data_IF_577284196132
#
_entry.id   IF_577284196132
#
_cell.length_a   1.000
_cell.length_b   1.000
_cell.length_c   1.000
_cell.angle_alpha   90.00
_cell.angle_beta   90.00
_cell.angle_gamma   90.00
#
_symmetry.space_group_name_H-M   'P 1'
#
loop_
_entity.id
_entity.type
_entity.pdbx_description
1 polymer ?
#
# COMPACT_ATOMS: atom_id res chain seq x y z
N UNK A 1 4.95 -38.15 14.10
CA UNK A 1 4.95 -37.40 12.87
C UNK A 1 5.22 -36.49 12.98
N UNK A 2 6.42 -35.85 12.03
CA UNK A 2 6.58 -34.58 12.50
C UNK A 2 6.01 -33.37 10.88
N UNK A 3 4.84 -32.69 11.43
CA UNK A 3 4.33 -31.58 10.61
C UNK A 3 5.56 -31.09 9.74
N UNK A 4 5.64 -30.88 8.53
CA UNK A 4 6.86 -29.82 7.93
C UNK A 4 5.55 -29.22 7.31
N UNK A 5 6.13 -27.48 7.77
CA UNK A 5 5.83 -26.44 7.23
C UNK A 5 5.73 -25.93 5.66
N UNK A 6 5.18 -26.35 5.07
CA UNK A 6 4.88 -26.12 3.67
C UNK A 6 4.56 -25.07 3.07
N UNK A 7 5.88 -23.98 3.52
CA UNK A 7 5.66 -22.20 3.19
C UNK A 7 5.87 -22.11 1.51
N UNK A 8 5.78 -20.79 1.38
CA UNK A 8 6.37 -20.29 0.24
C UNK A 8 7.85 -19.63 0.53
N UNK A 9 8.65 -19.43 0.03
CA UNK A 9 9.95 -19.02 -0.26
C UNK A 9 9.21 -17.42 -1.07
N UNK A 10 9.75 -16.31 -0.76
CA UNK A 10 9.28 -14.99 -1.37
C UNK A 10 10.46 -14.56 -1.93
N UNK A 11 10.64 -14.05 -2.96
CA UNK A 11 11.91 -13.09 -2.76
C UNK A 11 11.64 -11.81 -3.10
N UNK A 12 10.11 -11.51 -2.74
CA UNK A 12 10.03 -9.72 -2.05
C UNK A 12 8.45 -9.71 -1.17
N UNK A 13 8.99 -8.99 -0.41
CA UNK A 13 7.23 -8.63 -0.21
C UNK A 13 7.35 -6.83 0.03
N UNK A 14 6.68 -6.61 -0.41
CA UNK A 14 6.17 -4.29 -0.60
C UNK A 14 5.01 -4.47 0.10
N UNK A 15 5.48 -3.36 1.27
CA UNK A 15 4.46 -2.66 1.66
C UNK A 15 4.03 -1.52 1.64
N UNK A 16 3.27 -0.47 0.92
CA UNK A 16 3.46 0.57 1.02
C UNK A 16 3.85 1.00 -0.93
N UNK A 17 2.92 0.70 -1.65
CA UNK A 17 3.27 0.39 -2.86
C UNK A 17 3.64 1.61 -3.67
N UNK A 18 2.14 2.21 -3.32
CA UNK A 18 1.75 3.47 -3.91
C UNK A 18 1.95 3.53 -5.84
N UNK A 19 2.45 4.07 -6.39
CA UNK A 19 2.15 3.63 -8.02
C UNK A 19 3.61 3.99 -8.88
N UNK A 20 4.64 4.38 -7.64
CA UNK A 20 6.21 4.68 -8.02
C UNK A 20 7.64 4.40 -7.41
N UNK A 21 8.32 3.82 -7.79
CA UNK A 21 9.77 3.00 -7.08
C UNK A 21 9.42 1.62 -6.95
N UNK A 22 8.16 1.05 -7.57
CA UNK A 22 8.03 -0.43 -6.88
C UNK A 22 8.58 -1.27 -7.06
N UNK A 23 9.12 -2.55 -6.46
CA UNK A 23 9.44 -3.70 -7.05
C UNK A 23 8.68 -4.60 -7.48
N UNK A 24 7.13 -4.51 -7.99
CA UNK A 24 6.57 -5.40 -8.81
C UNK A 24 7.02 -5.16 -10.17
N UNK A 25 7.15 -3.62 -10.53
CA UNK A 25 7.46 -2.88 -12.06
C UNK A 25 8.76 -3.66 -12.13
N UNK A 26 10.01 -3.87 -11.29
CA UNK A 26 11.09 -4.53 -11.58
C UNK A 26 11.14 -6.01 -11.81
N UNK A 27 10.00 -6.97 -11.32
CA UNK A 27 9.65 -8.46 -10.90
C UNK A 27 9.91 -9.02 -12.21
N UNK A 28 10.58 -9.83 -12.63
CA UNK A 28 10.63 -11.11 -13.56
C UNK A 28 9.51 -11.97 -13.46
N UNK A 29 9.31 -12.61 -14.47
CA UNK A 29 8.24 -13.44 -14.67
C UNK A 29 7.97 -14.86 -13.08
N UNK A 30 9.54 -15.02 -13.05
CA UNK A 30 9.82 -15.92 -11.99
C UNK A 30 9.93 -15.49 -10.62
N UNK A 31 9.44 -14.31 -10.16
CA UNK A 31 9.95 -13.85 -9.29
C UNK A 31 8.55 -14.05 -8.34
N UNK A 32 8.38 -14.80 -7.23
CA UNK A 32 7.19 -15.03 -6.22
C UNK A 32 7.18 -13.74 -5.27
N UNK A 33 6.50 -12.84 -5.38
CA UNK A 33 6.44 -11.66 -4.62
C UNK A 33 4.96 -11.37 -3.75
N UNK A 34 4.95 -10.48 -3.28
CA UNK A 34 3.64 -9.93 -2.44
C UNK A 34 3.70 -8.02 -2.45
N UNK A 35 2.74 -7.30 -3.08
CA UNK A 35 2.77 -6.23 -3.00
C UNK A 35 1.65 -5.77 -2.27
N UNK A 36 2.17 -5.17 -1.40
CA UNK A 36 0.59 -4.95 -0.24
C UNK A 36 0.21 -3.31 0.10
N UNK A 37 -0.61 -2.63 -0.99
CA UNK A 37 -1.40 -1.07 -0.93
C UNK A 37 -2.33 -1.45 -0.64
N UNK A 38 -2.76 -0.41 0.40
CA UNK A 38 -4.38 -0.10 0.86
C UNK A 38 -4.76 0.74 0.01
N UNK A 39 -4.27 1.92 -0.80
CA UNK A 39 -5.59 2.55 -1.89
C UNK A 39 -5.46 1.49 -3.30
N UNK A 40 -6.33 1.50 -3.38
CA UNK A 40 -6.73 0.32 -4.91
C UNK A 40 -6.57 1.00 -6.04
N UNK A 41 -6.77 2.15 -6.33
CA UNK A 41 -6.31 2.84 -7.03
C UNK A 41 -5.06 2.74 -7.72
N UNK A 42 -4.16 2.96 -6.96
CA UNK A 42 -2.57 2.81 -7.05
C UNK A 42 -2.35 1.21 -7.32
N UNK A 43 -2.94 0.43 -6.55
CA UNK A 43 -2.91 -1.17 -6.53
C UNK A 43 -3.13 -1.33 -7.95
N UNK A 44 -4.18 -0.82 -8.14
CA UNK A 44 -4.94 -1.41 -9.85
C UNK A 44 -3.81 -1.00 -11.27
N UNK A 45 -2.93 0.22 -11.22
CA UNK A 45 -2.46 0.90 -11.63
C UNK A 45 -0.90 -0.41 -12.02
N UNK A 46 -0.71 -1.07 -10.97
CA UNK A 46 0.85 -1.74 -11.13
C UNK A 46 0.66 -2.90 -12.08
N UNK A 47 2.05 -3.59 -12.67
CA UNK A 47 1.39 -4.79 -13.80
C UNK A 47 1.43 -5.98 -12.78
N UNK A 48 0.73 -6.55 -13.32
CA UNK A 48 0.39 -8.54 -13.01
C UNK A 48 1.62 -9.27 -13.31
N UNK A 49 2.70 -9.49 -12.75
CA UNK A 49 3.31 -10.31 -12.54
C UNK A 49 3.05 -11.73 -12.38
N UNK A 50 3.31 -12.41 -12.91
CA UNK A 50 2.44 -14.06 -13.18
C UNK A 50 2.76 -14.66 -11.99
N UNK A 51 3.76 -14.12 -10.89
CA UNK A 51 3.76 -14.94 -9.62
C UNK A 51 3.71 -14.35 -8.42
N UNK A 52 3.28 -12.69 -8.48
CA UNK A 52 2.94 -11.60 -7.18
C UNK A 52 1.47 -11.69 -7.48
N UNK A 53 1.20 -11.67 -5.98
CA UNK A 53 -0.16 -11.28 -5.60
C UNK A 53 -0.16 -9.85 -5.11
N UNK A 54 -1.17 -9.20 -5.41
CA UNK A 54 -1.60 -7.98 -4.89
C UNK A 54 -2.28 -7.73 -4.27
N UNK A 55 -2.13 -7.28 -2.35
CA UNK A 55 -3.05 -7.38 -1.92
C UNK A 55 -3.73 -5.89 -1.57
N UNK A 56 -5.07 -5.81 -1.00
CA UNK A 56 -5.23 -4.50 -0.97
C UNK A 56 -5.77 -4.16 0.39
N UNK A 57 -4.78 -3.94 1.18
CA UNK A 57 -5.06 -4.01 2.47
C UNK A 57 -3.77 -2.85 3.29
N UNK A 58 -4.05 -2.24 4.25
CA UNK A 58 -2.96 -1.63 4.93
C UNK A 58 -2.23 -2.61 6.15
N UNK A 59 -1.31 -2.86 6.08
CA UNK A 59 -0.44 -3.62 7.34
C UNK A 59 -0.27 -3.18 8.53
N UNK A 60 -0.88 -4.14 9.85
CA UNK A 60 -0.52 -3.38 11.13
C UNK A 60 -0.80 -4.48 12.24
N UNK A 61 -0.33 -4.04 13.26
CA UNK A 61 -0.02 -4.87 14.85
C UNK A 61 -1.34 -6.48 14.25
N UNK A 62 -3.10 -6.09 13.75
CA UNK A 62 -3.50 -6.82 13.88
C UNK A 62 -4.85 -6.37 12.84
N UNK A 63 -6.00 -7.17 12.63
CA UNK A 63 -6.81 -7.15 11.76
C UNK A 63 -7.77 -6.14 12.00
N UNK A 64 -8.38 -5.64 10.94
CA UNK A 64 -9.59 -4.27 11.13
C UNK A 64 -9.63 -4.05 10.13
N UNK A 65 -9.89 -2.57 10.48
CA UNK A 65 -10.07 -1.64 9.26
C UNK A 65 -9.94 -0.15 9.74
N UNK A 66 -9.57 0.61 8.37
CA UNK A 66 -8.94 2.12 8.80
C UNK A 66 -9.30 2.60 7.92
N UNK A 67 -9.59 4.20 7.73
CA UNK A 67 -9.91 5.30 7.12
C UNK A 67 -8.49 5.80 5.98
N UNK A 68 -8.37 5.61 4.93
CA UNK A 68 -7.43 6.47 4.31
C UNK A 68 -7.68 7.67 3.63
N UNK A 69 -7.00 8.70 4.07
CA UNK A 69 -7.48 10.43 3.55
C UNK A 69 -6.38 10.38 2.75
N UNK A 70 -6.42 10.48 1.96
CA UNK A 70 -5.71 10.65 0.39
C UNK A 70 -6.16 12.22 -0.64
N UNK A 71 -5.76 12.75 -1.40
CA UNK A 71 -6.05 13.54 -2.62
C UNK A 71 -5.32 12.95 -4.02
N UNK A 72 -6.55 12.16 -4.77
CA UNK A 72 -6.80 11.49 -5.43
C UNK A 72 -5.68 12.80 -6.83
N UNK A 73 -4.34 12.06 -7.15
CA UNK A 73 -3.79 12.74 -8.34
C UNK A 73 -4.57 13.29 -9.32
N UNK A 74 -5.85 13.13 -9.95
CA UNK A 74 -6.46 13.79 -10.98
C UNK A 74 -6.75 15.12 -10.64
N UNK A 75 -6.55 15.38 -9.39
CA UNK A 75 -6.77 17.38 -8.81
C UNK A 75 -5.45 17.87 -8.76
N UNK A 76 -4.52 16.99 -8.83
CA UNK A 76 -3.11 17.78 -8.79
C UNK A 76 -3.03 18.85 -10.00
N UNK A 77 -2.77 18.44 -11.04
CA UNK A 77 -2.78 19.75 -12.41
C UNK A 77 -3.87 20.51 -12.26
N UNK A 78 -4.45 20.36 -12.43
CA UNK A 78 -5.92 21.28 -12.58
C UNK A 78 -6.07 22.22 -11.03
N UNK A 79 -5.24 22.08 -10.17
CA UNK A 79 -5.60 22.63 -8.86
C UNK A 79 -4.49 23.31 -8.96
N UNK A 80 -3.27 23.54 -9.49
CA UNK A 80 -1.89 23.57 -9.27
C UNK A 80 -1.34 22.96 -8.17
N UNK A 81 -1.17 22.21 -7.41
CA UNK A 81 -0.64 21.36 -6.30
C UNK A 81 0.79 20.72 -6.52
N UNK A 82 1.75 21.47 -5.20
CA UNK A 82 2.76 20.39 -5.21
C UNK A 82 2.69 19.03 -5.85
N UNK A 83 3.46 18.38 -6.82
CA UNK A 83 3.74 16.98 -6.67
C UNK A 83 3.63 16.33 -5.62
N UNK A 84 4.26 16.37 -4.70
CA UNK A 84 4.13 15.49 -3.83
C UNK A 84 3.25 15.46 -2.86
N UNK A 85 2.03 16.49 -3.24
CA UNK A 85 0.59 15.90 -2.84
C UNK A 85 0.02 14.55 -3.13
N UNK A 86 0.52 14.18 -4.10
CA UNK A 86 -0.13 12.57 -4.56
C UNK A 86 0.42 11.73 -3.65
N UNK A 87 1.70 11.18 -2.86
CA UNK A 87 1.67 11.01 -1.85
C UNK A 87 1.39 10.92 -0.14
N UNK A 88 0.78 11.82 -0.03
CA UNK A 88 0.28 12.51 1.76
C UNK A 88 -0.53 11.53 1.51
N UNK A 89 -0.92 10.22 1.93
CA UNK A 89 -1.59 9.69 2.08
C UNK A 89 -1.69 9.88 4.26
N UNK A 90 -2.55 9.62 4.72
CA UNK A 90 -3.22 9.94 6.21
C UNK A 90 -3.89 9.08 6.46
N UNK A 91 -4.12 8.30 8.28
CA UNK A 91 -4.69 7.40 8.42
C UNK A 91 -5.37 7.62 9.62
N UNK A 92 -6.61 7.18 9.43
CA UNK A 92 -7.58 7.68 10.15
C UNK A 92 -7.91 9.57 10.60
N UNK A 93 -7.45 10.50 9.94
CA UNK A 93 -7.12 12.03 10.03
C UNK A 93 -6.76 12.55 8.51
N UNK A 94 -7.08 14.04 8.54
CA UNK A 94 -6.43 14.82 7.62
C UNK A 94 -4.68 14.70 7.75
N UNK A 95 -4.09 14.47 6.61
CA UNK A 95 -2.76 14.60 6.18
C UNK A 95 -2.28 16.28 6.99
N UNK A 96 -1.62 16.35 8.05
CA UNK A 96 -1.54 18.15 8.69
C UNK A 96 -0.81 18.74 7.54
N UNK A 97 0.52 18.60 7.17
CA UNK A 97 1.26 19.12 6.62
C UNK A 97 0.83 19.42 4.70
N UNK A 98 0.18 18.46 4.15
CA UNK A 98 -0.93 19.08 3.50
C UNK A 98 -2.21 19.81 3.66
N UNK A 99 -2.93 19.99 4.78
CA UNK A 99 -3.73 20.84 4.77
C UNK A 99 -3.45 22.30 5.20
N UNK A 100 -2.17 22.28 5.62
CA UNK A 100 -1.48 23.57 6.06
C UNK A 100 -0.74 23.84 4.99
N UNK A 101 -0.10 23.35 3.55
CA UNK A 101 -0.03 23.77 2.18
C UNK A 101 -1.07 23.94 1.39
N UNK A 102 -2.53 23.55 1.36
CA UNK A 102 -3.32 23.62 0.58
C UNK A 102 -4.29 25.17 0.90
N UNK A 103 -4.56 24.49 2.23
CA UNK A 103 -4.88 25.32 2.88
C UNK A 103 -6.59 24.35 3.11
N UNK A 104 -7.27 24.53 4.68
CA UNK A 104 -8.40 23.68 5.21
C UNK A 104 -10.01 23.73 4.25
N UNK A 105 -9.97 24.47 3.81
CA UNK A 105 -10.96 24.55 2.75
C UNK A 105 -11.03 23.74 1.59
N UNK A 106 -9.93 24.01 0.77
CA UNK A 106 -9.67 22.79 -0.45
C UNK A 106 -9.21 21.26 -0.38
N UNK A 107 -8.69 21.33 0.62
CA UNK A 107 -8.20 20.16 1.51
C UNK A 107 -9.79 19.27 1.34
N UNK A 108 -10.43 19.89 2.26
CA UNK A 108 -11.83 19.34 2.24
C UNK A 108 -12.58 19.00 1.21
N UNK A 109 -12.49 19.94 0.51
CA UNK A 109 -13.21 19.76 -1.03
C UNK A 109 -13.01 18.78 -2.16
N UNK A 110 -11.44 18.51 -2.00
CA UNK A 110 -10.87 17.38 -2.60
C UNK A 110 -10.01 16.08 -1.80
N UNK A 111 -10.24 15.87 -0.62
CA UNK A 111 -9.94 14.88 -0.13
C UNK A 111 -10.94 13.68 -0.23
N UNK A 112 -10.37 12.46 -0.51
CA UNK A 112 -10.73 10.88 -0.65
C UNK A 112 -10.67 10.52 0.89
N UNK A 113 -11.48 9.65 1.67
CA UNK A 113 -11.48 9.05 2.62
C UNK A 113 -11.88 8.27 2.12
N UNK A 114 -10.89 7.19 2.05
CA UNK A 114 -11.58 5.20 1.47
C UNK A 114 -11.46 4.68 2.62
N UNK A 115 -12.15 3.70 3.11
CA UNK A 115 -12.11 2.50 4.15
C UNK A 115 -11.56 1.25 3.47
N UNK A 116 -10.43 0.89 4.07
CA UNK A 116 -9.74 0.01 4.15
C UNK A 116 -9.44 -1.11 5.19
N UNK A 117 -9.56 -2.60 4.37
CA UNK A 117 -8.93 -3.73 5.16
C UNK A 117 -7.47 -3.22 6.02
N UNK A 118 -7.70 -3.65 7.08
CA UNK A 118 -6.38 -3.86 7.53
C UNK A 118 -5.86 -5.28 7.95
N UNK A 119 -4.98 -5.84 7.39
CA UNK A 119 -4.38 -7.37 7.74
C UNK A 119 -2.92 -7.60 9.08
N UNK A 120 -2.93 -7.89 9.99
CA UNK A 120 -2.06 -8.12 10.87
C UNK A 120 -1.11 -9.00 10.54
N UNK A 121 0.30 -8.46 10.98
CA UNK A 121 1.44 -9.15 10.41
C UNK A 121 1.24 -10.70 10.37
N UNK A 122 0.79 -11.68 11.59
CA UNK A 122 0.61 -12.68 11.59
C UNK A 122 -0.23 -13.45 10.91
N UNK A 123 -1.48 -12.71 9.96
CA UNK A 123 -2.51 -12.93 9.29
C UNK A 123 -1.66 -12.91 8.10
N UNK A 124 -1.05 -11.83 8.00
CA UNK A 124 -0.51 -12.17 6.05
C UNK A 124 0.31 -13.17 6.23
N UNK A 125 1.07 -13.59 7.22
CA UNK A 125 2.10 -14.73 7.32
C UNK A 125 1.58 -16.17 7.04
N UNK A 126 0.10 -16.16 7.80
CA UNK A 126 -0.46 -17.13 7.96
C UNK A 126 -0.83 -17.13 6.55
N UNK A 127 -2.06 -16.39 6.02
CA UNK A 127 -2.96 -16.49 4.75
C UNK A 127 -2.00 -16.34 3.76
N UNK A 128 -0.77 -16.11 3.72
CA UNK A 128 -0.15 -16.37 2.12
C UNK A 128 0.88 -17.48 2.41
N UNK A 129 1.17 -17.63 3.79
CA UNK A 129 1.80 -18.83 3.47
C UNK A 129 2.74 -18.35 3.61
N UNK A 130 3.69 -17.02 4.21
CA UNK A 130 5.14 -16.83 4.34
C UNK A 130 6.12 -17.59 4.91
N UNK A 131 7.02 -18.94 4.37
CA UNK A 131 8.15 -19.11 5.54
C UNK A 131 9.35 -18.80 5.05
N UNK A 132 9.80 -17.91 3.96
CA UNK A 132 10.81 -16.80 4.26
C UNK A 132 10.35 -15.62 3.23
N UNK A 133 11.59 -14.16 3.15
CA UNK A 133 11.30 -13.34 2.46
C UNK A 133 12.88 -12.72 2.20
N UNK A 134 13.28 -13.09 0.57
CA UNK A 134 14.48 -12.50 0.90
C UNK A 134 14.65 -11.15 0.23
N UNK A 135 13.80 -10.54 -0.05
CA UNK A 135 13.49 -8.88 -0.05
C UNK A 135 12.36 -8.40 0.91
N UNK A 136 12.50 -7.47 2.00
CA UNK A 136 10.83 -6.72 2.19
C UNK A 136 11.64 -5.34 2.42
N UNK A 137 10.38 -4.59 1.67
CA UNK A 137 10.38 -2.95 1.30
C UNK A 137 9.35 -2.77 2.32
N UNK A 138 9.18 -1.67 3.62
CA UNK A 138 8.41 -1.12 3.91
C UNK A 138 8.34 0.52 3.61
N UNK A 139 7.73 0.72 2.92
CA UNK A 139 7.45 2.36 2.45
C UNK A 139 5.95 3.15 3.22
N UNK A 140 5.69 3.12 4.22
CA UNK A 140 4.55 3.94 4.38
C UNK A 140 4.45 4.78 5.42
N UNK A 141 3.16 6.03 5.44
CA UNK A 141 2.98 6.78 6.40
C UNK A 141 3.07 6.82 7.63
N UNK A 142 3.00 5.48 8.45
CA UNK A 142 2.79 5.42 9.43
C UNK A 142 2.37 3.96 10.16
#
# INVERSE_FOLDING_TARGET
MKTIFEGIDYDFIEIGTSDFQTLIEEASDEAIGLSVEPISYYLNKLPNPKNVTKVNAALSDKDGELNIYYIDEKYIEPYGLPWWVRGSNSINKPHPFTVQEIGQELYDKLVTIEAVPVIGWNTLIRDYKIKSIKYLKVDTEG
#
